data_IF_445944146524
#
_entry.id   IF_445944146524
#
_cell.length_a   1.000
_cell.length_b   1.000
_cell.length_c   1.000
_cell.angle_alpha   90.00
_cell.angle_beta   90.00
_cell.angle_gamma   90.00
#
_symmetry.space_group_name_H-M   'P 1'
#
loop_
_entity.id
_entity.type
_entity.pdbx_description
1 polymer ?
#
# COMPACT_ATOMS: atom_id res chain seq x y z
N UNK A 1 16.20 11.51 -19.58
CA UNK A 1 17.36 10.54 -18.84
C UNK A 1 16.06 10.07 -18.02
N UNK A 2 15.75 8.77 -17.71
CA UNK A 2 14.92 8.36 -16.90
C UNK A 2 15.58 7.55 -15.56
N UNK A 3 17.03 7.86 -15.59
CA UNK A 3 17.86 7.05 -14.63
C UNK A 3 19.14 7.79 -14.14
N UNK A 4 19.45 8.05 -13.19
CA UNK A 4 21.06 7.90 -12.95
C UNK A 4 21.60 7.18 -12.38
N UNK A 5 22.51 6.84 -12.72
CA UNK A 5 23.79 6.37 -11.99
C UNK A 5 25.39 7.20 -11.50
N UNK A 6 25.54 6.88 -10.46
CA UNK A 6 26.31 7.55 -9.37
C UNK A 6 27.45 6.50 -9.76
N UNK A 7 28.78 6.62 -10.19
CA UNK A 7 29.42 5.41 -10.23
C UNK A 7 30.29 5.55 -9.12
N UNK A 8 31.08 4.07 -8.65
CA UNK A 8 31.57 4.37 -7.41
C UNK A 8 33.33 5.85 -7.54
N UNK A 9 34.02 6.27 -6.41
CA UNK A 9 34.82 7.22 -6.51
C UNK A 9 34.84 8.37 -6.83
N UNK A 10 33.17 8.73 -7.24
CA UNK A 10 32.98 10.21 -6.81
C UNK A 10 32.98 10.95 -5.97
N UNK A 11 33.91 11.38 -5.64
CA UNK A 11 34.41 12.96 -5.05
C UNK A 11 33.73 14.28 -4.72
N UNK A 12 32.46 14.46 -4.07
CA UNK A 12 31.95 15.71 -4.33
C UNK A 12 32.21 16.25 -2.74
N UNK A 13 32.57 17.34 -2.93
CA UNK A 13 33.34 18.22 -1.92
C UNK A 13 32.68 19.77 -1.28
N UNK A 14 32.26 20.12 -0.28
CA UNK A 14 31.34 21.19 -0.02
C UNK A 14 30.37 21.25 -0.49
N UNK A 15 29.62 22.13 -0.75
CA UNK A 15 27.94 22.00 -1.26
C UNK A 15 27.62 21.02 -2.34
N UNK A 16 26.49 20.70 -1.79
CA UNK A 16 25.71 19.57 -2.57
C UNK A 16 24.58 20.53 -3.53
N UNK A 17 24.30 21.52 -3.30
CA UNK A 17 23.38 22.41 -3.69
C UNK A 17 22.86 22.10 -5.05
N UNK A 18 21.77 21.77 -5.74
CA UNK A 18 21.30 21.84 -6.80
C UNK A 18 22.39 20.82 -7.78
N UNK A 19 22.73 19.76 -7.12
CA UNK A 19 23.60 18.73 -8.09
C UNK A 19 22.60 17.90 -9.25
N UNK A 20 21.33 17.69 -8.56
CA UNK A 20 20.63 16.75 -9.50
C UNK A 20 19.29 18.02 -9.95
N UNK A 21 19.84 18.88 -10.05
CA UNK A 21 18.54 20.17 -9.92
C UNK A 21 17.70 19.88 -11.60
N UNK A 22 16.16 19.76 -11.68
CA UNK A 22 16.04 20.15 -12.86
C UNK A 22 15.39 18.33 -13.75
N UNK A 23 15.97 17.73 -13.10
CA UNK A 23 16.03 16.38 -14.18
C UNK A 23 14.87 16.01 -13.68
N UNK A 24 13.38 16.37 -14.45
CA UNK A 24 12.67 16.34 -14.52
C UNK A 24 11.82 15.32 -15.27
N UNK A 25 12.52 14.35 -16.14
CA UNK A 25 12.74 13.14 -16.15
C UNK A 25 12.98 11.52 -15.37
N UNK A 26 13.63 12.18 -14.65
CA UNK A 26 14.20 10.96 -14.14
C UNK A 26 13.33 10.38 -13.31
N UNK A 27 13.48 8.82 -13.15
CA UNK A 27 12.17 8.22 -11.86
C UNK A 27 13.34 7.88 -10.65
N UNK A 28 14.77 7.21 -11.02
CA UNK A 28 15.15 6.78 -10.39
C UNK A 28 16.75 7.42 -10.44
N UNK A 29 17.57 6.99 -9.13
CA UNK A 29 18.82 6.94 -8.53
C UNK A 29 19.72 6.00 -8.42
N UNK A 30 20.67 5.61 -8.61
CA UNK A 30 21.55 4.56 -8.61
C UNK A 30 23.26 4.73 -7.98
N UNK A 31 23.66 4.35 -6.66
CA UNK A 31 24.76 4.90 -6.41
C UNK A 31 24.76 5.85 -5.30
N UNK A 32 23.59 6.36 -4.77
CA UNK A 32 23.70 7.10 -3.91
C UNK A 32 24.53 7.02 -3.06
N UNK A 33 25.03 5.78 -2.50
CA UNK A 33 25.72 5.63 -1.46
C UNK A 33 27.06 6.00 -1.69
N UNK A 34 27.45 6.42 -3.06
CA UNK A 34 28.84 6.65 -3.19
C UNK A 34 29.17 8.38 -3.16
N UNK A 35 28.47 8.97 -2.66
CA UNK A 35 28.25 10.40 -2.51
C UNK A 35 28.80 10.64 -1.10
N UNK A 36 29.74 11.11 -0.34
CA UNK A 36 30.37 11.72 0.35
C UNK A 36 30.14 13.08 0.51
N UNK A 37 28.86 12.97 1.17
CA UNK A 37 27.99 13.84 2.04
C UNK A 37 28.38 14.27 3.25
N UNK A 38 29.59 13.70 3.92
CA UNK A 38 30.09 14.43 5.44
C UNK A 38 30.83 15.57 5.72
N UNK A 39 30.61 16.44 4.46
CA UNK A 39 31.18 17.83 4.71
C UNK A 39 30.24 18.75 4.05
N UNK A 40 29.09 18.60 3.70
CA UNK A 40 28.25 19.38 3.22
C UNK A 40 27.52 20.23 4.10
N UNK A 41 27.61 21.56 3.69
CA UNK A 41 26.83 22.41 4.49
C UNK A 41 25.56 23.08 3.73
N UNK A 42 25.29 22.74 2.78
CA UNK A 42 24.23 23.45 2.23
C UNK A 42 23.90 22.29 0.81
N UNK A 43 22.75 21.64 1.05
CA UNK A 43 22.13 20.72 0.10
C UNK A 43 20.73 21.32 -0.47
N UNK A 44 20.54 22.68 -0.58
CA UNK A 44 19.43 23.22 -1.03
C UNK A 44 19.13 22.53 -2.77
N UNK A 45 17.46 22.87 -2.90
CA UNK A 45 17.59 22.36 -4.42
C UNK A 45 18.67 21.27 -5.07
N UNK A 46 18.60 20.25 -4.07
CA UNK A 46 19.41 19.21 -4.55
C UNK A 46 18.53 17.86 -5.35
N UNK A 47 17.03 18.26 -5.28
CA UNK A 47 16.36 17.57 -5.98
C UNK A 47 15.61 18.07 -6.86
N UNK A 48 15.51 19.44 -6.94
CA UNK A 48 14.36 20.20 -7.25
C UNK A 48 14.04 20.00 -8.42
N UNK A 49 12.85 20.26 -8.69
CA UNK A 49 12.51 19.64 -9.83
C UNK A 49 12.51 18.67 -10.49
N UNK A 50 12.53 17.17 -9.79
CA UNK A 50 12.75 16.21 -10.34
C UNK A 50 11.34 15.57 -10.31
N UNK A 51 10.26 15.75 -10.80
CA UNK A 51 9.07 15.58 -11.36
C UNK A 51 8.31 13.99 -11.22
N UNK A 52 9.19 13.50 -11.92
CA UNK A 52 8.98 12.22 -12.04
C UNK A 52 9.67 11.21 -11.32
N UNK A 53 9.97 11.74 -10.47
CA UNK A 53 11.28 10.94 -9.17
C UNK A 53 10.02 10.00 -8.62
N UNK A 54 10.13 8.65 -8.57
CA UNK A 54 8.68 7.72 -8.08
C UNK A 54 9.73 6.89 -6.52
N UNK A 55 11.30 6.94 -6.74
CA UNK A 55 12.00 6.24 -5.85
C UNK A 55 13.04 7.18 -5.38
N UNK A 56 13.06 7.49 -4.33
CA UNK A 56 14.75 8.08 -3.63
C UNK A 56 15.17 7.39 -2.48
N UNK A 57 16.16 6.40 -2.43
CA UNK A 57 17.10 6.60 -1.13
C UNK A 57 18.17 7.35 -0.51
N UNK A 58 17.74 8.15 0.33
CA UNK A 58 18.71 9.34 0.98
C UNK A 58 19.51 8.52 2.51
N UNK A 59 18.94 6.91 2.62
CA UNK A 59 19.41 6.60 4.26
C UNK A 59 21.13 6.50 4.42
N UNK A 60 21.98 6.68 3.48
CA UNK A 60 23.09 6.91 3.64
C UNK A 60 23.88 8.33 3.55
N UNK A 61 22.95 9.43 3.64
CA UNK A 61 23.60 10.60 3.12
C UNK A 61 23.86 11.41 4.75
N UNK A 62 24.78 11.93 4.86
CA UNK A 62 25.25 12.29 6.46
C UNK A 62 25.56 14.23 6.43
N UNK A 63 23.78 14.55 7.11
CA UNK A 63 23.61 15.65 7.03
C UNK A 63 24.13 16.75 8.51
N UNK A 64 24.91 16.06 9.36
CA UNK A 64 25.03 16.71 10.61
C UNK A 64 25.52 17.99 10.18
N UNK A 65 26.59 18.37 9.21
CA UNK A 65 26.98 19.88 9.37
C UNK A 65 25.96 20.59 8.32
N UNK A 66 25.08 20.08 7.46
CA UNK A 66 24.29 20.63 6.92
C UNK A 66 23.00 21.62 7.06
N UNK A 67 23.40 23.43 6.77
CA UNK A 67 22.39 24.55 7.03
C UNK A 67 21.47 24.64 6.74
N UNK A 68 21.43 24.41 5.22
CA UNK A 68 20.89 24.68 4.40
C UNK A 68 19.52 23.43 3.89
N UNK A 69 18.61 23.42 3.72
CA UNK A 69 17.97 21.88 3.19
C UNK A 69 16.57 22.88 2.09
N UNK A 70 16.52 24.08 1.97
CA UNK A 70 15.52 24.39 1.47
C UNK A 70 15.30 24.24 -0.42
N UNK A 71 13.91 24.03 -0.63
CA UNK A 71 13.54 23.04 -1.81
C UNK A 71 13.93 21.76 -2.15
N UNK A 72 14.86 20.95 -1.18
CA UNK A 72 15.84 20.17 -1.82
C UNK A 72 15.15 18.89 -2.42
N UNK A 73 13.69 18.71 -1.91
CA UNK A 73 12.74 17.72 -2.52
C UNK A 73 11.33 18.41 -3.35
N UNK A 74 11.73 19.80 -3.52
CA UNK A 74 10.53 20.30 -4.10
C UNK A 74 10.52 20.60 -5.60
N UNK A 75 9.66 20.46 -6.92
CA UNK A 75 8.44 19.66 -6.42
C UNK A 75 9.39 17.89 -6.86
N UNK A 76 8.92 17.00 -6.20
CA UNK A 76 8.88 15.67 -6.51
C UNK A 76 8.04 15.04 -6.39
N UNK A 77 7.30 15.41 -7.30
CA UNK A 77 5.57 15.34 -7.62
C UNK A 77 5.02 13.58 -7.82
N UNK A 78 5.86 12.83 -8.35
CA UNK A 78 5.59 11.18 -8.27
C UNK A 78 6.09 11.12 -7.02
N UNK A 79 6.99 10.89 -5.93
CA UNK A 79 7.30 10.30 -4.94
C UNK A 79 5.71 10.03 -3.73
N UNK A 80 6.04 8.93 -3.26
CA UNK A 80 4.89 8.47 -2.78
C UNK A 80 5.40 8.16 -1.18
N UNK A 81 6.56 8.11 -1.06
CA UNK A 81 7.67 7.78 0.19
C UNK A 81 9.12 8.20 0.11
N UNK A 82 8.97 8.67 1.43
CA UNK A 82 10.53 8.94 1.31
C UNK A 82 11.04 9.15 2.90
N UNK A 83 12.16 8.30 2.99
CA UNK A 83 12.68 7.67 4.45
C UNK A 83 13.44 9.25 4.85
N UNK A 84 13.39 10.05 5.96
CA UNK A 84 14.67 10.75 6.09
C UNK A 84 14.98 10.75 7.57
N UNK A 85 14.10 9.75 8.08
CA UNK A 85 14.77 9.58 9.71
C UNK A 85 16.23 9.68 9.98
N UNK A 86 16.88 9.24 8.93
CA UNK A 86 18.54 9.51 8.84
C UNK A 86 19.06 11.04 9.08
N UNK A 87 18.17 11.89 9.21
CA UNK A 87 18.74 13.37 9.17
C UNK A 87 18.98 13.55 10.35
N UNK A 88 20.20 14.08 10.61
CA UNK A 88 20.78 14.70 11.67
C UNK A 88 20.71 16.31 11.09
N UNK A 89 19.65 17.28 11.56
CA UNK A 89 19.59 18.71 11.18
C UNK A 89 19.32 19.39 12.51
N UNK A 90 20.43 18.95 13.47
CA UNK A 90 20.94 19.73 14.93
C UNK A 90 21.28 21.39 14.20
N UNK A 91 22.08 21.04 13.03
CA UNK A 91 22.62 22.46 12.26
C UNK A 91 21.81 22.90 11.51
N UNK A 92 20.43 22.80 11.05
CA UNK A 92 19.72 23.17 10.25
C UNK A 92 19.12 24.77 10.55
N UNK A 93 19.68 25.64 9.58
CA UNK A 93 18.54 26.89 9.76
C UNK A 93 17.66 27.54 9.02
N UNK A 94 17.72 26.56 7.72
CA UNK A 94 16.48 26.46 6.64
C UNK A 94 15.87 25.46 6.32
N UNK A 95 14.98 25.56 5.99
CA UNK A 95 13.99 24.19 5.74
C UNK A 95 13.03 24.55 4.60
N UNK A 96 13.21 26.01 4.36
CA UNK A 96 11.69 26.99 3.11
C UNK A 96 11.61 25.27 2.47
N UNK A 97 10.00 25.36 2.49
CA UNK A 97 9.55 24.46 0.84
C UNK A 97 10.51 23.03 0.84
N UNK A 98 10.97 22.54 1.79
CA UNK A 98 11.54 21.32 1.61
C UNK A 98 11.12 20.18 1.04
N UNK A 99 9.59 20.02 1.20
CA UNK A 99 8.72 19.51 1.13
C UNK A 99 7.71 19.89 0.26
N UNK A 100 7.80 21.10 -0.43
CA UNK A 100 6.51 21.60 -1.19
C UNK A 100 6.16 20.97 -2.37
N UNK A 101 4.77 20.85 -3.03
CA UNK A 101 4.46 20.45 -4.03
C UNK A 101 4.86 18.94 -4.32
N UNK A 102 4.40 17.96 -3.17
CA UNK A 102 4.35 16.93 -3.41
C UNK A 102 3.61 16.04 -2.88
N UNK A 103 1.93 16.06 -4.18
CA UNK A 103 1.16 15.64 -3.94
C UNK A 103 0.65 14.49 -3.98
N UNK A 104 2.26 13.35 -4.21
CA UNK A 104 1.77 12.20 -4.37
C UNK A 104 2.38 11.46 -2.59
N UNK A 105 3.14 12.28 -1.71
CA UNK A 105 3.92 12.02 -0.35
C UNK A 105 2.90 11.35 0.16
N UNK A 106 2.60 10.12 1.13
CA UNK A 106 1.76 9.91 2.08
C UNK A 106 2.05 10.24 3.34
N UNK A 107 2.80 9.76 3.86
CA UNK A 107 3.62 9.67 5.30
C UNK A 107 5.04 10.54 5.42
N UNK A 108 5.43 10.85 6.61
CA UNK A 108 6.77 11.80 6.91
C UNK A 108 6.94 11.35 8.36
N UNK A 109 8.04 10.93 9.01
CA UNK A 109 8.59 10.97 9.97
C UNK A 109 9.10 12.16 10.40
N UNK A 110 9.14 12.79 11.11
CA UNK A 110 10.22 13.74 11.53
C UNK A 110 10.73 13.69 12.79
N UNK A 111 10.22 12.81 13.57
CA UNK A 111 10.41 12.38 15.04
C UNK A 111 11.71 12.65 15.52
N UNK A 112 12.65 12.15 15.10
CA UNK A 112 14.24 12.38 14.79
C UNK A 112 14.93 13.22 14.48
N UNK A 113 14.10 14.48 14.24
CA UNK A 113 14.60 15.80 13.36
C UNK A 113 15.23 16.63 14.99
N UNK A 114 16.29 17.29 15.06
CA UNK A 114 16.33 18.55 16.00
C UNK A 114 16.05 19.67 14.97
N UNK A 115 15.12 20.77 15.24
CA UNK A 115 14.72 21.61 14.41
C UNK A 115 14.69 23.09 15.54
N UNK A 116 15.34 22.64 16.65
CA UNK A 116 15.80 23.83 17.18
C UNK A 116 16.96 25.18 17.05
N UNK A 117 17.43 24.74 15.93
CA UNK A 117 18.10 26.04 15.39
C UNK A 117 17.24 26.48 14.15
N UNK A 118 16.32 25.81 13.65
CA UNK A 118 15.81 26.50 12.71
C UNK A 118 15.11 27.86 12.29
N UNK A 119 15.36 28.55 10.90
CA UNK A 119 15.08 29.71 11.47
C UNK A 119 13.66 30.10 10.49
N UNK A 120 13.88 29.01 9.47
CA UNK A 120 12.66 29.19 8.52
C UNK A 120 12.29 27.87 7.70
N UNK A 121 10.66 27.47 7.80
CA UNK A 121 10.12 26.74 7.61
C UNK A 121 8.69 27.03 6.46
N UNK A 122 8.78 28.18 6.01
CA UNK A 122 7.50 29.01 5.67
C UNK A 122 7.43 27.57 4.24
N UNK A 123 6.32 27.31 4.13
CA UNK A 123 5.53 26.30 3.22
C UNK A 123 6.25 24.88 3.63
N UNK A 124 7.25 24.62 4.14
CA UNK A 124 7.66 23.42 4.16
C UNK A 124 6.84 22.02 3.45
N UNK A 125 5.64 21.70 4.07
CA UNK A 125 4.71 20.70 3.65
C UNK A 125 3.25 21.72 2.46
N UNK A 126 3.65 22.50 2.10
CA UNK A 126 2.40 23.24 0.90
C UNK A 126 2.38 22.20 0.48
N UNK A 127 1.05 21.96 0.24
CA UNK A 127 0.62 21.16 -1.03
C UNK A 127 1.22 19.52 -1.75
N UNK A 128 1.34 19.74 -0.55
CA UNK A 128 1.37 17.59 0.56
C UNK A 128 0.20 17.07 0.44
N UNK A 129 -1.03 17.11 -0.40
CA UNK A 129 -2.00 17.17 -0.34
C UNK A 129 -2.66 15.30 -0.15
N UNK A 130 -1.75 14.59 0.01
CA UNK A 130 -1.71 12.98 0.06
C UNK A 130 -1.11 12.92 1.47
N UNK A 131 -0.77 13.70 2.07
CA UNK A 131 0.20 13.66 3.47
C UNK A 131 -1.10 13.27 4.65
N UNK A 132 -1.03 12.33 4.51
CA UNK A 132 -2.08 11.68 5.54
C UNK A 132 -1.87 11.12 7.27
N UNK A 133 -0.73 11.06 7.38
CA UNK A 133 0.35 10.81 8.15
C UNK A 133 1.81 11.67 8.49
N UNK A 134 1.40 12.18 9.40
CA UNK A 134 2.63 13.44 9.99
C UNK A 134 3.13 12.69 11.59
N UNK A 135 4.86 12.44 11.17
CA UNK A 135 4.88 11.96 12.88
C UNK A 135 6.38 13.15 13.42
N UNK A 136 6.04 13.97 14.24
CA UNK A 136 6.58 15.08 14.83
C UNK A 136 7.33 15.25 16.14
N UNK A 137 8.60 14.95 16.55
CA UNK A 137 9.36 14.98 17.69
C UNK A 137 9.24 15.96 18.82
N UNK A 138 9.69 15.84 19.92
CA UNK A 138 10.11 16.74 20.84
C UNK A 138 10.90 17.97 20.88
N UNK A 139 11.82 17.64 19.74
CA UNK A 139 12.74 18.52 19.08
C UNK A 139 12.06 19.48 17.59
N UNK A 140 11.17 19.03 17.29
CA UNK A 140 10.95 19.47 15.97
C UNK A 140 9.98 21.07 16.20
N UNK A 141 10.15 22.01 15.25
CA UNK A 141 10.02 23.37 15.44
C UNK A 141 9.77 24.21 14.13
N UNK A 142 8.78 24.91 14.61
CA UNK A 142 8.00 25.82 13.00
C UNK A 142 7.71 27.04 13.11
N UNK A 143 9.38 27.70 13.03
CA UNK A 143 9.34 29.21 13.40
C UNK A 143 8.62 29.79 12.14
N UNK A 144 7.92 29.66 10.83
CA UNK A 144 7.28 30.05 10.21
C UNK A 144 5.74 28.46 9.51
N UNK A 145 5.45 29.58 9.14
CA UNK A 145 3.88 28.71 9.31
C UNK A 145 4.30 27.15 8.17
N UNK A 146 4.40 26.36 8.08
CA UNK A 146 4.77 24.77 7.52
C UNK A 146 4.20 24.68 6.21
N UNK A 147 2.55 24.99 5.94
CA UNK A 147 1.59 25.07 5.35
C UNK A 147 0.92 23.49 5.82
N UNK A 148 1.16 23.32 6.69
CA UNK A 148 0.18 21.57 7.13
C UNK A 148 -0.97 21.56 6.30
N UNK A 149 -1.20 20.74 5.29
CA UNK A 149 -2.44 20.78 5.03
C UNK A 149 -3.68 20.66 5.93
N UNK A 150 -4.85 21.10 5.43
CA UNK A 150 -6.47 20.39 5.62
C UNK A 150 -6.61 19.17 5.30
N UNK A 151 -7.44 18.46 5.79
CA UNK A 151 -7.72 17.22 5.68
C UNK A 151 -9.07 17.08 4.36
N UNK A 152 -8.84 16.63 3.38
CA UNK A 152 -9.80 16.74 2.40
C UNK A 152 -11.03 15.60 2.45
N UNK A 153 -12.28 16.38 2.42
CA UNK A 153 -13.26 15.71 2.71
C UNK A 153 -13.56 14.17 1.64
N UNK A 154 -14.36 13.08 2.52
CA UNK A 154 -14.15 12.23 2.13
C UNK A 154 -13.27 11.64 0.60
N UNK A 155 -11.95 11.58 1.77
CA UNK A 155 -10.98 11.29 0.81
C UNK A 155 -10.59 9.79 0.81
N UNK A 156 -10.47 8.15 0.02
CA UNK A 156 -9.90 7.50 0.83
C UNK A 156 -8.38 7.60 1.35
N UNK A 157 -8.26 7.00 2.15
CA UNK A 157 -7.05 7.45 2.98
C UNK A 157 -5.78 6.45 2.12
N UNK A 158 -4.55 7.11 1.61
CA UNK A 158 -3.66 6.46 0.90
C UNK A 158 -2.99 5.40 1.24
N UNK A 159 -3.28 4.38 0.32
CA UNK A 159 -2.60 2.84 0.76
C UNK A 159 -3.58 2.07 1.93
N UNK A 160 -4.56 2.75 2.26
CA UNK A 160 -5.51 2.75 2.64
C UNK A 160 -7.27 2.34 1.89
N UNK A 161 -7.63 1.65 1.07
CA UNK A 161 -8.87 1.55 0.47
C UNK A 161 -10.23 1.77 1.31
N UNK A 162 -10.02 1.03 2.60
CA UNK A 162 -10.79 0.48 3.39
C UNK A 162 -11.71 2.03 4.33
N UNK A 163 -10.35 3.01 3.70
CA UNK A 163 -10.96 4.16 5.37
C UNK A 163 -11.09 5.66 3.95
N UNK A 164 -11.69 6.53 5.04
CA UNK A 164 -11.94 7.24 4.51
C UNK A 164 -11.93 8.31 5.37
N UNK A 165 -11.30 9.83 5.24
CA UNK A 165 -11.56 10.87 5.95
C UNK A 165 -12.31 11.48 6.16
N UNK A 166 -13.37 11.30 7.43
CA UNK A 166 -14.41 11.99 8.04
C UNK A 166 -14.82 13.19 8.22
N UNK A 167 -13.82 13.99 8.18
CA UNK A 167 -13.86 15.69 8.17
C UNK A 167 -13.17 16.14 8.17
N UNK A 168 -12.75 17.41 8.25
CA UNK A 168 -11.23 18.37 7.83
C UNK A 168 -10.25 18.71 8.67
N UNK A 169 -10.93 17.57 10.00
CA UNK A 169 -9.59 17.62 11.11
C UNK A 169 -8.62 16.62 11.06
N UNK A 170 -6.95 16.78 11.76
CA UNK A 170 -6.42 15.44 11.86
C UNK A 170 -6.96 14.89 12.92
N UNK A 171 -6.48 13.74 13.36
CA UNK A 171 -6.77 13.47 14.93
C UNK A 171 -4.93 12.74 15.46
N UNK A 172 -5.04 12.84 16.43
CA UNK A 172 -4.23 12.66 17.14
C UNK A 172 -3.85 11.08 17.42
N UNK A 173 -2.69 10.30 17.47
CA UNK A 173 -2.81 8.71 16.98
C UNK A 173 -2.92 8.23 18.68
N UNK A 174 -2.05 9.21 19.57
CA UNK A 174 -2.03 8.69 21.03
C UNK A 174 -1.71 7.32 20.98
N UNK A 175 -2.21 6.49 22.20
CA UNK A 175 -2.07 4.95 22.49
C UNK A 175 -2.72 4.58 21.42
N UNK A 176 -3.35 4.63 20.66
CA UNK A 176 -3.79 3.83 19.32
C UNK A 176 -2.97 3.82 18.55
N UNK A 177 -3.46 3.20 17.01
CA UNK A 177 -3.18 2.71 16.04
C UNK A 177 -3.38 3.51 14.87
N UNK A 178 -2.48 4.39 13.66
CA UNK A 178 -2.58 5.64 12.77
C UNK A 178 -4.19 5.48 12.03
N UNK A 179 -4.79 4.21 11.77
CA UNK A 179 -5.87 4.02 11.42
C UNK A 179 -7.23 3.29 12.67
N UNK A 180 -6.65 3.49 13.86
CA UNK A 180 -7.53 3.92 15.01
C UNK A 180 -7.04 4.10 15.87
N UNK A 181 -6.80 5.38 16.09
CA UNK A 181 -6.45 6.74 16.56
C UNK A 181 -6.64 7.08 17.83
N UNK A 182 -6.45 7.09 19.07
CA UNK A 182 -7.25 7.35 20.44
C UNK A 182 -7.35 8.45 20.86
N UNK A 183 -6.54 9.73 20.36
CA UNK A 183 -6.17 11.25 20.68
C UNK A 183 -7.28 11.66 20.01
N UNK A 184 -7.45 13.11 20.35
CA UNK A 184 -8.25 14.40 20.07
C UNK A 184 -7.86 14.66 18.82
N UNK A 185 -9.06 15.63 17.78
CA UNK A 185 -9.62 15.76 16.93
C UNK A 185 -8.13 17.35 17.15
N UNK A 186 -7.94 17.70 15.92
CA UNK A 186 -7.12 18.98 15.95
C UNK A 186 -6.74 19.63 14.16
N UNK A 187 -7.15 20.48 14.13
CA UNK A 187 -6.46 21.71 13.32
C UNK A 187 -5.04 21.60 12.60
N UNK A 188 -5.18 21.73 11.61
CA UNK A 188 -3.66 22.04 11.03
C UNK A 188 -2.76 23.10 11.78
N UNK A 189 -3.60 24.21 12.02
CA UNK A 189 -3.49 25.39 13.00
C UNK A 189 -3.20 25.32 14.29
N UNK A 190 -3.80 24.09 14.83
CA UNK A 190 -3.22 23.96 16.32
C UNK A 190 -2.01 22.81 16.15
N UNK A 191 -2.33 22.18 15.03
CA UNK A 191 -0.75 21.32 15.22
C UNK A 191 0.58 22.23 15.21
N UNK A 192 0.40 23.23 14.03
CA UNK A 192 1.37 23.90 13.99
C UNK A 192 1.98 25.02 15.07
N UNK A 193 0.72 25.70 15.86
CA UNK A 193 1.01 26.16 17.54
C UNK A 193 1.75 25.53 18.19
N UNK A 194 1.32 24.36 18.27
CA UNK A 194 2.17 23.36 19.35
C UNK A 194 3.83 22.91 18.89
N UNK A 195 4.19 23.39 17.70
CA UNK A 195 5.58 23.94 17.24
C UNK A 195 6.38 24.68 17.23
N UNK A 196 5.34 25.78 17.90
CA UNK A 196 6.42 26.77 17.49
C UNK A 196 7.26 27.28 18.85
N UNK A 197 6.93 27.11 19.83
CA UNK A 197 7.63 26.83 21.09
C UNK A 197 8.59 26.20 21.73
N UNK A 198 9.23 26.21 22.81
CA UNK A 198 9.92 24.71 23.55
C UNK A 198 9.08 23.70 23.86
N UNK A 199 7.75 24.13 23.82
CA UNK A 199 6.87 22.72 24.57
C UNK A 199 6.19 21.84 23.82
N UNK A 200 6.86 21.29 22.26
CA UNK A 200 6.40 20.32 21.75
C UNK A 200 6.37 18.79 22.04
N UNK A 201 5.71 18.13 21.79
CA UNK A 201 5.42 16.88 22.19
C UNK A 201 5.52 16.15 21.05
N UNK A 202 6.13 14.53 21.09
CA UNK A 202 6.26 13.29 20.21
C UNK A 202 5.03 12.74 19.86
N UNK A 203 4.20 13.22 18.94
CA UNK A 203 3.18 12.67 18.46
C UNK A 203 3.01 12.41 17.17
N UNK A 204 2.40 11.24 16.48
CA UNK A 204 1.85 11.24 15.61
C UNK A 204 0.37 11.70 14.93
N UNK A 205 -0.01 12.32 13.89
CA UNK A 205 -1.22 13.60 13.57
C UNK A 205 -1.38 12.33 11.90
N UNK A 206 -2.81 11.63 12.48
CA UNK A 206 -3.27 10.91 11.17
C UNK A 206 -4.07 11.74 10.38
N UNK A 207 -4.93 11.98 9.19
CA UNK A 207 -5.83 12.22 9.01
C UNK A 207 -7.29 11.39 9.33
N UNK A 208 -8.11 12.17 10.37
CA UNK A 208 -9.38 11.69 10.84
C UNK A 208 -10.09 10.84 9.60
N UNK A 209 -10.31 9.31 10.44
CA UNK A 209 -10.71 8.63 9.24
C UNK A 209 -11.81 8.08 10.01
N UNK A 210 -12.80 7.42 9.05
CA UNK A 210 -13.76 5.97 9.51
C UNK A 210 -13.76 5.03 8.32
N UNK A 211 -13.52 3.95 8.69
CA UNK A 211 -13.63 2.71 8.04
C UNK A 211 -15.23 3.01 6.96
N UNK A 212 -14.61 2.99 6.04
CA UNK A 212 -15.60 2.86 4.38
C UNK A 212 -16.30 1.52 4.51
N UNK A 213 -16.08 -0.20 5.44
CA UNK A 213 -16.52 -1.14 5.11
C UNK A 213 -15.42 -2.26 4.08
N UNK A 214 -16.00 -3.14 4.41
CA UNK A 214 -15.31 -4.16 3.45
C UNK A 214 -15.75 -5.16 2.76
N UNK A 215 -15.61 -6.09 1.88
CA UNK A 215 -15.80 -6.91 1.07
C UNK A 215 -15.22 -8.10 0.72
N UNK A 216 -15.50 -9.07 1.55
CA UNK A 216 -14.34 -10.03 2.14
C UNK A 216 -14.77 -11.50 2.02
N UNK A 217 -14.13 -12.87 1.57
CA UNK A 217 -14.55 -14.15 1.38
C UNK A 217 -14.15 -14.46 3.01
N UNK A 218 -15.37 -14.79 3.54
CA UNK A 218 -14.87 -15.30 4.93
C UNK A 218 -14.58 -16.41 5.48
N UNK A 219 -15.28 -17.12 3.97
CA UNK A 219 -14.89 -18.87 4.36
C UNK A 219 -15.22 -19.54 3.16
N UNK A 220 -14.55 -20.31 2.81
CA UNK A 220 -14.34 -21.07 1.76
C UNK A 220 -14.50 -22.88 1.89
N UNK A 221 -15.17 -23.79 0.88
CA UNK A 221 -14.44 -25.02 1.06
C UNK A 221 -13.09 -25.21 1.90
N UNK A 222 -12.77 -25.80 3.06
CA UNK A 222 -11.43 -26.36 3.46
C UNK A 222 -10.48 -27.09 2.63
N UNK A 223 -11.09 -27.85 1.90
CA UNK A 223 -10.86 -29.20 0.97
C UNK A 223 -12.12 -30.00 0.37
N UNK A 224 -11.76 -30.04 -0.60
CA UNK A 224 -12.50 -31.07 -1.65
C UNK A 224 -11.82 -31.96 -1.19
N UNK A 225 -12.50 -33.20 -1.04
CA UNK A 225 -11.80 -34.35 -1.30
C UNK A 225 -12.88 -35.10 -2.13
N UNK A 226 -12.38 -35.63 -3.26
CA UNK A 226 -12.93 -36.50 -3.99
C UNK A 226 -12.57 -38.19 -3.21
N UNK A 227 -12.11 -38.45 -2.63
CA UNK A 227 -11.93 -39.90 -2.19
C UNK A 227 -11.22 -41.16 -3.50
N UNK A 228 -11.38 -41.86 -3.14
CA UNK A 228 -10.86 -43.29 -3.81
C UNK A 228 -11.66 -43.57 -5.27
N UNK A 229 -11.08 -43.10 -6.39
CA UNK A 229 -12.02 -43.30 -7.77
C UNK A 229 -11.36 -44.27 -8.66
N UNK A 230 -12.32 -45.07 -9.19
CA UNK A 230 -11.55 -45.83 -10.35
C UNK A 230 -11.89 -45.49 -11.48
N UNK A 231 -10.99 -44.38 -12.36
CA UNK A 231 -11.02 -44.23 -13.33
C UNK A 231 -11.81 -44.89 -14.44
N UNK A 232 -13.07 -44.61 -15.31
CA UNK A 232 -13.85 -45.46 -16.62
C UNK A 232 -12.86 -45.04 -17.44
N UNK A 233 -12.99 -45.84 -18.09
CA UNK A 233 -12.88 -45.78 -19.98
C UNK A 233 -13.88 -44.94 -20.59
N UNK A 234 -15.12 -43.97 -19.59
CA UNK A 234 -15.76 -43.34 -20.24
C UNK A 234 -16.08 -42.36 -19.39
N UNK A 235 -16.50 -40.96 -19.53
CA UNK A 235 -16.72 -39.73 -19.40
C UNK A 235 -17.01 -39.99 -17.65
N UNK A 236 -16.39 -39.21 -16.88
CA UNK A 236 -17.36 -39.78 -15.46
C UNK A 236 -16.90 -38.43 -14.73
N UNK A 237 -17.89 -37.75 -13.69
CA UNK A 237 -17.92 -36.54 -12.93
C UNK A 237 -18.12 -37.35 -11.40
N UNK A 238 -16.86 -37.11 -10.87
CA UNK A 238 -16.37 -37.12 -9.20
C UNK A 238 -17.16 -36.29 -8.15
N UNK A 239 -17.41 -36.61 -6.78
CA UNK A 239 -18.26 -35.59 -6.30
C UNK A 239 -17.55 -35.45 -4.72
N UNK A 240 -17.48 -34.48 -4.28
CA UNK A 240 -17.22 -34.36 -2.82
C UNK A 240 -17.95 -35.19 -2.22
N UNK A 241 -17.79 -35.68 -0.75
CA UNK A 241 -18.70 -36.37 0.54
C UNK A 241 -19.79 -35.11 1.14
N UNK A 242 -18.90 -34.17 1.09
CA UNK A 242 -19.71 -32.97 2.05
C UNK A 242 -20.20 -31.78 0.80
N UNK A 243 -20.84 -30.97 1.51
CA UNK A 243 -21.34 -29.87 0.61
C UNK A 243 -20.09 -28.56 0.85
N UNK A 244 -20.21 -28.01 -0.39
CA UNK A 244 -18.89 -26.86 -0.20
C UNK A 244 -19.96 -25.46 -0.17
N UNK A 245 -19.06 -24.94 1.07
CA UNK A 245 -19.73 -23.58 1.80
C UNK A 245 -18.87 -22.55 1.25
N UNK A 246 -19.62 -21.42 1.56
CA UNK A 246 -18.92 -20.37 1.07
C UNK A 246 -19.53 -19.12 1.67
N UNK A 247 -19.23 -18.10 2.11
CA UNK A 247 -19.00 -16.89 3.17
C UNK A 247 -18.71 -15.93 2.42
N UNK A 248 -19.44 -14.96 2.66
CA UNK A 248 -18.70 -13.44 1.66
C UNK A 248 -19.62 -12.57 2.68
N UNK A 249 -18.51 -11.72 3.55
CA UNK A 249 -19.36 -10.42 3.85
C UNK A 249 -19.23 -9.60 3.09
N UNK A 250 -20.44 -8.54 3.21
CA UNK A 250 -20.29 -6.81 3.00
C UNK A 250 -20.44 -5.90 3.79
N UNK A 251 -19.61 -5.64 4.27
CA UNK A 251 -19.72 -4.34 5.08
C UNK A 251 -19.74 -2.63 5.21
N UNK A 252 -19.29 -2.25 3.27
CA UNK A 252 -18.98 -1.56 2.87
C UNK A 252 -20.51 -0.53 3.11
N UNK A 253 -20.34 0.83 3.38
CA UNK A 253 -21.17 1.96 3.64
C UNK A 253 -21.92 2.16 1.84
N UNK A 254 -23.09 2.00 2.01
CA UNK A 254 -24.17 1.91 0.66
C UNK A 254 -23.53 1.20 -0.36
N UNK A 255 -23.44 -0.16 0.48
CA UNK A 255 -23.29 -1.14 -0.51
C UNK A 255 -24.02 -1.48 -1.43
N UNK A 256 -25.39 -1.28 -1.62
CA UNK A 256 -26.58 -1.03 -2.65
C UNK A 256 -26.36 -1.01 -3.74
N UNK A 257 -25.26 0.79 -3.98
CA UNK A 257 -24.96 1.37 -4.82
C UNK A 257 -23.54 0.74 -5.58
N UNK A 258 -22.87 0.12 -4.91
CA UNK A 258 -21.83 -0.52 -5.29
C UNK A 258 -22.26 -1.77 -6.51
N UNK A 259 -21.05 -1.56 -7.26
CA UNK A 259 -21.32 -2.97 -8.54
C UNK A 259 -21.88 -3.95 -7.74
N UNK A 260 -22.03 -4.92 -8.88
CA UNK A 260 -21.75 -6.46 -8.83
C UNK A 260 -20.82 -6.73 -8.47
N UNK A 261 -20.71 -7.80 -7.15
CA UNK A 261 -19.47 -8.67 -7.23
C UNK A 261 -19.03 -9.81 -7.60
N UNK A 262 -18.47 -10.82 -7.92
CA UNK A 262 -18.46 -11.81 -8.23
C UNK A 262 -17.28 -12.72 -7.47
N UNK A 263 -17.67 -14.45 -7.20
CA UNK A 263 -16.77 -15.21 -6.53
C UNK A 263 -16.42 -15.87 -7.69
N UNK A 264 -15.10 -15.66 -8.41
CA UNK A 264 -14.58 -16.70 -8.82
C UNK A 264 -13.66 -18.32 -7.94
N UNK A 265 -13.51 -19.28 -9.22
CA UNK A 265 -12.67 -19.84 -8.64
C UNK A 265 -11.41 -20.76 -9.87
N UNK A 266 -10.39 -20.89 -9.41
CA UNK A 266 -9.41 -21.15 -10.52
C UNK A 266 -9.07 -22.59 -9.87
N UNK A 267 -8.34 -23.20 -10.84
CA UNK A 267 -7.66 -24.61 -10.75
C UNK A 267 -6.25 -24.74 -11.03
N UNK A 268 -5.51 -25.60 -10.35
CA UNK A 268 -3.88 -25.61 -11.04
C UNK A 268 -4.50 -27.61 -11.74
N UNK A 269 -3.56 -27.81 -12.44
CA UNK A 269 -4.07 -29.30 -12.59
C UNK A 269 -3.66 -29.70 -11.61
N UNK A 270 -4.47 -31.43 -11.79
CA UNK A 270 -3.78 -32.20 -11.11
C UNK A 270 -2.48 -33.08 -10.96
N UNK A 271 -1.71 -33.01 -10.05
CA UNK A 271 -0.31 -33.49 -10.08
C UNK A 271 -0.64 -34.48 -9.67
N UNK A 272 0.35 -35.76 -9.47
CA UNK A 272 0.34 -36.90 -9.12
C UNK A 272 1.86 -36.61 -7.80
N UNK A 273 1.17 -37.50 -6.85
CA UNK A 273 2.19 -36.40 -5.49
C UNK A 273 3.55 -37.08 -5.44
N UNK A 274 3.67 -38.16 -5.78
CA UNK A 274 5.08 -38.80 -6.29
C UNK A 274 5.85 -38.14 -7.39
N UNK A 275 4.99 -37.89 -8.35
CA UNK A 275 5.75 -37.21 -9.58
C UNK A 275 5.10 -36.02 -10.12
N UNK A 276 6.05 -35.10 -9.59
CA UNK A 276 5.18 -34.06 -10.42
C UNK A 276 5.21 -33.10 -11.75
N UNK A 277 6.10 -34.33 -12.45
CA UNK A 277 5.72 -34.24 -14.03
C UNK A 277 4.42 -34.89 -14.50
N UNK A 278 3.78 -35.80 -14.03
CA UNK A 278 2.45 -36.26 -14.67
C UNK A 278 1.37 -35.30 -13.84
N UNK A 279 1.00 -34.21 -14.95
CA UNK A 279 0.06 -33.57 -14.79
C UNK A 279 -1.19 -34.20 -15.29
N UNK A 280 -2.67 -33.43 -14.87
CA UNK A 280 -3.55 -33.89 -15.67
C UNK A 280 -4.43 -32.62 -15.98
N UNK A 281 -4.69 -32.03 -17.02
CA UNK A 281 -4.98 -30.54 -17.54
C UNK A 281 -6.37 -30.84 -17.26
N UNK A 282 -7.62 -29.61 -17.31
CA UNK A 282 -8.83 -29.76 -17.23
C UNK A 282 -9.76 -30.26 -16.90
N UNK A 283 -9.64 -31.17 -15.21
CA UNK A 283 -10.04 -31.75 -14.54
C UNK A 283 -11.39 -31.10 -13.54
N UNK A 284 -10.96 -29.77 -13.44
CA UNK A 284 -12.42 -29.23 -12.74
C UNK A 284 -13.33 -28.60 -13.74
N UNK A 285 -14.73 -29.33 -13.15
CA UNK A 285 -15.50 -28.48 -13.39
C UNK A 285 -16.85 -27.54 -12.72
N UNK A 286 -17.50 -26.84 -13.04
CA UNK A 286 -18.54 -25.79 -12.28
C UNK A 286 -19.79 -25.59 -13.21
N UNK A 287 -20.63 -26.09 -12.78
CA UNK A 287 -21.87 -26.59 -14.14
C UNK A 287 -21.55 -26.72 -15.43
N UNK A 288 -20.74 -28.02 -15.14
CA UNK A 288 -20.37 -28.09 -17.06
C UNK A 288 -18.90 -27.66 -17.30
N UNK A 289 -18.78 -25.98 -17.17
CA UNK A 289 -17.74 -25.70 -17.42
C UNK A 289 -16.59 -26.19 -16.68
N UNK A 290 -15.46 -26.02 -18.04
CA UNK A 290 -13.83 -26.21 -17.59
C UNK A 290 -13.38 -25.23 -16.87
N UNK A 291 -12.65 -24.97 -15.92
CA UNK A 291 -11.92 -23.68 -15.26
C UNK A 291 -10.34 -24.28 -15.36
N UNK A 292 -9.58 -23.40 -14.96
CA UNK A 292 -8.12 -23.62 -14.88
C UNK A 292 -7.64 -21.82 -14.74
N UNK A 293 -6.20 -22.27 -14.56
CA UNK A 293 -5.38 -21.14 -13.94
C UNK A 293 -5.64 -19.69 -14.62
N UNK A 294 -5.98 -19.68 -16.03
CA UNK A 294 -5.74 -19.22 -16.91
C UNK A 294 -7.34 -18.50 -17.10
N UNK A 295 -8.26 -19.51 -17.78
CA UNK A 295 -9.54 -19.33 -17.51
C UNK A 295 -10.79 -20.03 -16.10
N UNK A 296 -10.45 -18.89 -15.48
CA UNK A 296 -11.51 -19.18 -14.40
C UNK A 296 -12.97 -19.22 -14.17
N UNK A 297 -13.54 -19.68 -13.43
CA UNK A 297 -15.57 -19.91 -13.36
C UNK A 297 -16.16 -18.86 -12.47
N UNK A 298 -17.31 -18.59 -12.77
CA UNK A 298 -17.83 -17.45 -11.91
C UNK A 298 -18.69 -18.28 -11.12
N UNK A 299 -18.42 -18.99 -9.88
CA UNK A 299 -19.61 -19.27 -8.45
C UNK A 299 -20.96 -18.58 -8.12
N UNK A 300 -20.43 -17.09 -7.97
CA UNK A 300 -21.94 -15.79 -7.98
C UNK A 300 -21.46 -15.34 -8.35
N UNK A 301 -22.40 -14.19 -8.66
CA UNK A 301 -21.89 -12.94 -8.36
C UNK A 301 -23.31 -12.07 -8.41
N UNK A 302 -23.08 -11.17 -7.39
CA UNK A 302 -23.93 -10.70 -6.84
C UNK A 302 -24.19 -8.90 -6.58
N UNK A 303 -25.58 -8.33 -6.45
CA UNK A 303 -25.45 -7.35 -6.02
C UNK A 303 -26.10 -6.94 -4.62
N UNK A 304 -25.06 -6.35 -3.71
CA UNK A 304 -25.41 -6.23 -2.38
C UNK A 304 -26.65 -5.88 -2.27
N UNK A 305 -27.31 -5.65 -1.21
CA UNK A 305 -28.71 -4.79 -0.51
C UNK A 305 -27.88 -4.48 0.93
N UNK A 306 -28.60 -3.08 0.90
CA UNK A 306 -28.29 -2.60 2.04
C UNK A 306 -28.75 -3.11 3.34
N UNK A 307 -29.22 -3.91 3.76
CA UNK A 307 -29.81 -4.88 4.84
C UNK A 307 -29.13 -5.86 5.08
N UNK A 308 -28.08 -6.35 3.71
CA UNK A 308 -27.88 -7.92 4.26
C UNK A 308 -26.48 -7.89 3.94
N UNK A 309 -25.87 -7.65 4.97
CA UNK A 309 -24.24 -7.77 4.98
C UNK A 309 -23.20 -8.90 4.96
N UNK A 310 -24.30 -9.91 4.84
CA UNK A 310 -23.84 -11.45 4.94
C UNK A 310 -24.58 -12.47 4.16
N UNK A 311 -23.86 -12.62 3.18
CA UNK A 311 -24.01 -13.79 1.91
C UNK A 311 -23.32 -15.40 2.23
N UNK A 312 -24.54 -16.47 2.26
CA UNK A 312 -23.93 -17.60 2.49
C UNK A 312 -24.32 -18.73 1.56
N UNK A 313 -23.76 -19.58 0.43
CA UNK A 313 -24.09 -20.81 0.04
C UNK A 313 -23.70 -21.95 -0.06
N UNK A 314 -24.45 -22.56 0.24
CA UNK A 314 -24.19 -24.26 0.54
C UNK A 314 -24.09 -25.05 -0.98
N UNK A 315 -23.29 -25.39 -1.40
CA UNK A 315 -23.68 -26.66 -2.34
C UNK A 315 -24.07 -27.81 -2.25
N UNK A 316 -24.71 -28.58 -2.86
CA UNK A 316 -24.63 -30.07 -2.38
C UNK A 316 -23.72 -30.51 -3.31
N UNK A 317 -22.97 -31.63 -3.26
CA UNK A 317 -22.02 -32.15 -4.07
C UNK A 317 -22.00 -32.41 -5.65
N UNK A 318 -23.09 -32.34 -6.15
CA UNK A 318 -23.51 -31.94 -7.40
C UNK A 318 -23.70 -31.17 -8.55
N UNK A 319 -24.09 -30.03 -7.14
CA UNK A 319 -24.27 -28.50 -7.74
C UNK A 319 -22.46 -28.00 -7.21
N UNK A 320 -22.06 -28.38 -7.03
CA UNK A 320 -20.56 -27.82 -6.43
C UNK A 320 -19.37 -28.04 -7.82
N UNK A 321 -18.05 -27.68 -6.84
CA UNK A 321 -16.96 -27.79 -8.03
C UNK A 321 -16.91 -29.91 -8.08
N UNK A 322 -17.09 -30.01 -9.64
CA UNK A 322 -16.44 -31.51 -9.53
C UNK A 322 -15.05 -31.69 -10.49
N UNK A 323 -14.87 -32.94 -9.94
CA UNK A 323 -13.93 -33.56 -10.52
C UNK A 323 -13.70 -34.28 -11.68
N UNK A 324 -13.51 -33.84 -13.07
CA UNK A 324 -14.30 -34.65 -13.96
C UNK A 324 -12.59 -35.14 -14.82
N UNK A 325 -12.51 -36.25 -15.15
CA UNK A 325 -11.19 -36.87 -15.85
C UNK A 325 -11.83 -37.10 -17.10
N UNK A 326 -11.00 -37.07 -18.07
CA UNK A 326 -11.10 -37.16 -19.52
C UNK A 326 -10.67 -38.67 -19.98
N UNK A 327 -11.73 -39.75 -20.67
CA UNK A 327 -11.10 -41.03 -20.85
C UNK A 327 -10.14 -41.31 -21.75
N UNK A 328 -9.63 -39.86 -22.77
CA UNK A 328 -7.95 -40.15 -23.19
C UNK A 328 -6.68 -40.03 -22.09
N UNK A 329 -6.75 -39.93 -21.52
CA UNK A 329 -5.95 -39.79 -19.92
C UNK A 329 -5.70 -41.23 -19.40
N UNK A 330 -4.71 -41.98 -20.09
CA UNK A 330 -4.51 -43.07 -18.69
C UNK A 330 -3.87 -42.72 -17.23
N UNK A 331 -5.00 -42.38 -16.72
CA UNK A 331 -3.92 -42.09 -15.14
C UNK A 331 -3.85 -42.88 -14.69
N UNK A 332 -2.87 -43.15 -13.88
CA UNK A 332 -1.51 -44.03 -13.50
C UNK A 332 -1.86 -44.18 -12.32
N UNK A 333 -1.63 -45.28 -11.69
CA UNK A 333 -2.25 -45.62 -10.29
C UNK A 333 -1.44 -44.96 -9.20
N UNK A 334 -2.48 -43.91 -8.41
CA UNK A 334 -1.70 -43.50 -7.72
C UNK A 334 -2.63 -41.99 -6.86
N UNK A 335 -1.70 -41.63 -6.08
CA UNK A 335 -2.29 -40.20 -5.45
C UNK A 335 -2.09 -38.73 -5.81
N UNK A 336 -2.94 -38.00 -5.90
CA UNK A 336 -3.26 -36.77 -7.12
C UNK A 336 -3.81 -35.65 -5.87
N UNK A 337 -3.10 -34.49 -6.44
CA UNK A 337 -3.79 -33.20 -5.38
C UNK A 337 -3.20 -31.91 -6.88
N UNK A 338 -4.25 -31.32 -6.34
CA UNK A 338 -4.52 -29.73 -7.20
C UNK A 338 -5.22 -28.90 -5.76
N UNK A 339 -4.37 -27.38 -6.30
CA UNK A 339 -5.10 -26.14 -5.49
C UNK A 339 -6.23 -25.62 -6.34
N UNK A 340 -6.93 -25.24 -5.44
CA UNK A 340 -8.57 -24.48 -6.03
C UNK A 340 -8.30 -23.35 -5.24
N UNK A 341 -8.11 -22.39 -5.93
CA UNK A 341 -7.90 -20.51 -5.53
C UNK A 341 -9.19 -20.21 -6.14
N UNK A 342 -9.84 -19.24 -5.04
CA UNK A 342 -11.08 -18.35 -4.91
C UNK A 342 -10.15 -17.12 -4.44
N UNK A 343 -11.03 -15.93 -5.36
CA UNK A 343 -11.25 -14.74 -5.70
C UNK A 343 -12.24 -14.22 -5.93
N UNK A 344 -12.71 -13.16 -4.68
CA UNK A 344 -13.47 -12.09 -4.44
C UNK A 344 -13.22 -11.14 -6.19
N UNK A 345 -13.94 -10.93 -7.16
CA UNK A 345 -13.58 -9.69 -8.03
C UNK A 345 -14.81 -8.32 -7.47
N UNK A 346 -14.13 -7.00 -7.68
CA UNK A 346 -14.70 -5.70 -7.38
C UNK A 346 -15.00 -5.76 -6.10
N UNK A 347 -14.32 -6.27 -4.92
CA UNK A 347 -13.80 -5.46 -3.46
C UNK A 347 -13.03 -4.73 -4.05
N UNK A 348 -13.01 -3.56 -3.32
CA UNK A 348 -12.84 -2.00 -3.18
C UNK A 348 -11.03 -2.64 -2.21
#
# INVERSE_FOLDING_TARGET
MQTVVIKPKVKIKGSLRALFFGLTEVKRYFGLENLDTSQATDMSDMFYDNASLTQLDVSTFQTANVENFSEMFSPCSQLQTLNVSNFNTSKATNMLKMFDIMPQLQTLDLSTWDMRQVQNTDKMLMNTNSLWQLTLGVQTRFPNNPGIGTVPIQQVIPSHPNFESEGPLWQVVAQGLPLQPLGPYVTNDEIWSQYQNSNAFAQTYVWASKPLGYLTLAAVPPQLDFGRQIIPTSEHSYYTATNQCFEVWDTRVEREKEPSWQLLAFASPLVQTDNSQHQILDTFRYQGQIFNQQQPVILHQQQSQAAQSKYVWSYPPQAGIVLNIQPQTIPQSGSYQATITYELQNSL
#
